data_IF_144639046640
#
_entry.id   IF_144639046640
#
_cell.length_a   1.000
_cell.length_b   1.000
_cell.length_c   1.000
_cell.angle_alpha   90.00
_cell.angle_beta   90.00
_cell.angle_gamma   90.00
#
_symmetry.space_group_name_H-M   'P 1'
#
loop_
_entity.id
_entity.type
_entity.pdbx_description
1 polymer ?
#
# COMPACT_ATOMS: atom_id res chain seq x y z
N UNK A 1 -16.31 9.48 10.26
CA UNK A 1 -15.75 8.22 11.03
C UNK A 1 -16.65 8.19 12.19
N UNK A 2 -16.75 8.93 12.86
CA UNK A 2 -17.24 9.45 14.61
C UNK A 2 -19.08 9.25 14.34
N UNK A 3 -19.33 9.83 13.38
CA UNK A 3 -20.92 10.02 13.23
C UNK A 3 -21.47 8.39 13.30
N UNK A 4 -20.77 6.93 12.36
CA UNK A 4 -21.12 6.18 12.46
C UNK A 4 -20.79 4.77 13.06
N UNK A 5 -19.75 5.36 13.89
CA UNK A 5 -19.66 4.38 15.48
C UNK A 5 -21.13 4.91 16.09
N UNK A 6 -20.57 6.12 16.52
CA UNK A 6 -21.98 6.86 17.04
C UNK A 6 -23.31 5.95 17.18
N UNK A 7 -23.48 5.84 16.27
CA UNK A 7 -25.15 5.46 15.47
C UNK A 7 -24.60 4.06 15.65
N UNK A 8 -23.69 3.53 15.26
CA UNK A 8 -23.84 1.79 16.20
C UNK A 8 -23.95 1.67 17.27
N UNK A 9 -23.34 2.32 18.06
CA UNK A 9 -23.62 2.62 19.83
C UNK A 9 -25.15 2.73 20.34
N UNK A 10 -25.53 3.70 19.51
CA UNK A 10 -26.97 4.16 20.09
C UNK A 10 -27.90 3.13 19.65
N UNK A 11 -27.91 2.33 18.25
CA UNK A 11 -28.46 1.10 18.06
C UNK A 11 -28.01 -0.64 18.40
N UNK A 12 -27.09 -0.03 19.79
CA UNK A 12 -27.15 -1.47 20.54
C UNK A 12 -26.14 -2.53 19.91
N UNK A 13 -25.51 -1.77 18.93
CA UNK A 13 -24.53 -2.85 17.69
C UNK A 13 -22.72 -3.14 18.35
N UNK A 14 -22.93 -1.86 19.26
CA UNK A 14 -21.06 -1.60 19.67
C UNK A 14 -21.64 -0.91 20.65
N UNK A 15 -20.88 -1.61 22.23
CA UNK A 15 -20.77 -0.75 23.49
C UNK A 15 -19.53 0.19 23.19
N UNK A 16 -19.89 1.04 24.17
CA UNK A 16 -18.62 2.08 24.29
C UNK A 16 -17.86 1.90 25.83
N UNK A 17 -16.79 1.95 26.12
CA UNK A 17 -15.72 1.74 27.24
C UNK A 17 -15.47 3.43 27.58
N UNK A 18 -15.91 4.24 28.47
CA UNK A 18 -15.91 5.78 28.62
C UNK A 18 -14.03 5.25 29.38
N UNK A 19 -13.98 4.87 29.98
CA UNK A 19 -12.53 4.33 31.02
C UNK A 19 -11.23 4.44 29.72
N UNK A 20 -11.01 3.81 29.05
CA UNK A 20 -10.44 3.35 28.04
C UNK A 20 -10.72 3.81 26.56
N UNK A 21 -11.72 4.88 26.45
CA UNK A 21 -12.27 5.05 25.19
C UNK A 21 -12.41 4.09 23.89
N UNK A 22 -12.76 2.65 23.88
CA UNK A 22 -12.63 1.93 23.04
C UNK A 22 -14.23 1.59 23.16
N UNK A 23 -14.79 0.99 21.82
CA UNK A 23 -15.96 0.41 21.15
C UNK A 23 -15.54 -0.99 21.55
N UNK A 24 -16.73 -2.21 21.75
CA UNK A 24 -16.30 -3.29 21.65
C UNK A 24 -18.13 -3.60 21.10
N UNK A 25 -18.09 -5.32 20.73
CA UNK A 25 -19.24 -5.72 20.53
C UNK A 25 -19.72 -6.52 21.56
N UNK A 26 -21.20 -6.41 22.04
CA UNK A 26 -21.50 -6.41 23.49
C UNK A 26 -21.75 -7.81 23.81
N UNK A 27 -22.03 -8.62 22.43
CA UNK A 27 -22.72 -10.03 22.96
C UNK A 27 -22.55 -10.56 21.68
N UNK A 28 -23.13 -12.34 21.76
CA UNK A 28 -22.42 -13.21 20.48
C UNK A 28 -22.95 -12.96 19.76
N UNK A 29 -24.65 -12.42 19.47
CA UNK A 29 -25.53 -12.72 18.46
C UNK A 29 -24.82 -11.89 17.66
N UNK A 30 -24.58 -10.49 18.32
CA UNK A 30 -24.24 -9.57 17.19
C UNK A 30 -22.61 -9.95 17.07
N UNK A 31 -21.48 -10.83 17.56
CA UNK A 31 -20.56 -10.99 16.72
C UNK A 31 -20.80 -12.16 15.42
N UNK A 32 -21.72 -13.06 15.85
CA UNK A 32 -22.40 -13.64 14.70
C UNK A 32 -22.69 -13.30 13.74
N UNK A 33 -24.03 -11.95 13.78
CA UNK A 33 -23.97 -11.73 13.35
C UNK A 33 -23.47 -10.76 12.26
N UNK A 34 -22.52 -9.95 12.71
CA UNK A 34 -21.19 -9.11 11.83
C UNK A 34 -20.35 -10.42 11.21
N UNK A 35 -19.73 -11.52 11.91
CA UNK A 35 -19.48 -12.33 10.99
C UNK A 35 -20.06 -13.07 9.99
N UNK A 36 -21.15 -13.25 9.49
CA UNK A 36 -22.33 -13.81 9.03
C UNK A 36 -22.31 -12.99 7.77
N UNK A 37 -22.50 -11.69 8.10
CA UNK A 37 -22.14 -11.11 7.23
C UNK A 37 -20.70 -10.48 6.16
N UNK A 38 -20.06 -10.82 6.96
CA UNK A 38 -18.85 -10.89 6.27
C UNK A 38 -18.84 -11.65 5.56
N UNK A 39 -18.91 -12.91 5.67
CA UNK A 39 -19.44 -14.14 5.25
C UNK A 39 -19.92 -14.31 3.55
N UNK A 40 -21.00 -13.56 4.07
CA UNK A 40 -22.68 -13.66 2.77
C UNK A 40 -21.73 -12.18 1.90
N UNK A 41 -21.16 -11.72 2.29
CA UNK A 41 -20.63 -10.27 1.17
C UNK A 41 -19.39 -10.86 0.22
N UNK A 42 -18.86 -10.47 -0.60
CA UNK A 42 -17.78 -10.80 -1.64
C UNK A 42 -16.73 -10.44 -0.43
N UNK A 43 -16.49 -9.78 0.73
CA UNK A 43 -15.31 -9.63 2.02
C UNK A 43 -14.44 -10.76 1.97
N UNK A 44 -14.32 -11.96 1.72
CA UNK A 44 -13.43 -12.54 1.72
C UNK A 44 -12.42 -12.04 0.43
N UNK A 45 -12.85 -11.39 -0.97
CA UNK A 45 -11.84 -10.65 -1.69
C UNK A 45 -11.36 -9.70 -1.10
N UNK A 46 -11.98 -8.47 -0.39
CA UNK A 46 -11.69 -7.63 0.47
C UNK A 46 -10.54 -8.13 1.76
N UNK A 47 -10.87 -8.69 2.54
CA UNK A 47 -10.13 -9.36 3.35
C UNK A 47 -8.72 -9.98 2.74
N UNK A 48 -9.05 -10.75 1.68
CA UNK A 48 -7.47 -11.28 1.05
C UNK A 48 -6.92 -10.18 0.48
N UNK A 49 -7.58 -9.53 -0.24
CA UNK A 49 -6.66 -8.07 -0.61
C UNK A 49 -5.81 -7.43 0.26
N UNK A 50 -6.65 -7.06 1.64
CA UNK A 50 -6.24 -6.26 2.80
C UNK A 50 -4.47 -7.03 3.56
N UNK A 51 -5.16 -8.59 3.12
CA UNK A 51 -3.76 -9.55 3.92
C UNK A 51 -2.70 -9.66 2.91
N UNK A 52 -2.92 -9.33 1.48
CA UNK A 52 -2.04 -9.47 0.81
C UNK A 52 -1.20 -7.93 0.54
N UNK A 53 -1.88 -6.83 0.83
CA UNK A 53 -1.46 -5.71 1.09
C UNK A 53 -0.43 -5.35 2.00
N UNK A 54 -0.86 -6.34 3.40
CA UNK A 54 0.18 -6.01 4.16
C UNK A 54 1.24 -6.87 3.81
N UNK A 55 1.20 -8.45 3.45
CA UNK A 55 2.16 -9.22 3.26
C UNK A 55 2.94 -8.27 1.79
N UNK A 56 2.47 -7.91 1.25
CA UNK A 56 3.27 -6.92 0.07
C UNK A 56 4.40 -5.98 0.80
N UNK A 57 3.69 -5.20 1.92
CA UNK A 57 4.44 -3.91 2.77
C UNK A 57 5.88 -4.86 3.45
N UNK A 58 5.31 -6.08 4.31
CA UNK A 58 6.32 -7.06 4.78
C UNK A 58 7.43 -6.96 4.02
N UNK A 59 7.38 -7.30 2.72
CA UNK A 59 7.82 -8.35 1.60
C UNK A 59 8.57 -6.88 1.24
N UNK A 60 8.17 -5.90 1.12
CA UNK A 60 9.12 -4.75 0.88
C UNK A 60 10.34 -4.25 1.70
N UNK A 61 9.66 -4.07 3.07
CA UNK A 61 10.62 -3.93 4.56
C UNK A 61 11.86 -4.48 4.25
N UNK A 62 11.66 -5.97 3.72
CA UNK A 62 12.73 -7.39 3.53
C UNK A 62 13.44 -7.46 2.64
N UNK A 63 13.19 -5.82 1.63
CA UNK A 63 13.78 -6.44 0.31
C UNK A 63 13.51 -7.38 -0.68
N UNK A 64 12.45 -8.16 -0.30
CA UNK A 64 12.11 -9.85 -1.23
C UNK A 64 11.79 -9.10 -2.28
N UNK A 65 12.14 -9.04 -3.26
CA UNK A 65 11.84 -8.40 -4.76
C UNK A 65 10.58 -9.16 -5.42
N UNK A 66 10.99 -10.25 -5.55
CA UNK A 66 10.43 -11.62 -5.99
C UNK A 66 8.98 -11.63 -5.49
N UNK A 67 8.92 -11.55 -3.93
CA UNK A 67 7.43 -11.72 -3.27
C UNK A 67 6.62 -10.41 -3.11
N UNK A 68 7.50 -8.89 -3.83
CA UNK A 68 7.07 -7.91 -3.96
C UNK A 68 6.01 -8.04 -5.56
N UNK A 69 7.30 -8.05 -6.47
CA UNK A 69 6.69 -8.23 -7.87
C UNK A 69 5.51 -9.05 -8.03
N UNK A 70 5.29 -10.56 -7.20
CA UNK A 70 4.10 -11.39 -7.19
C UNK A 70 2.52 -10.77 -6.42
N UNK A 71 2.78 -9.71 -5.14
CA UNK A 71 1.84 -9.63 -4.41
C UNK A 71 1.11 -8.25 -5.24
N UNK A 72 2.06 -7.62 -6.21
CA UNK A 72 1.65 -6.99 -6.95
C UNK A 72 0.87 -7.02 -8.20
N UNK A 73 1.63 -8.35 -9.28
CA UNK A 73 0.22 -9.45 -10.07
C UNK A 73 -0.43 -9.74 -9.48
N UNK A 74 -0.75 -9.90 -8.10
CA UNK A 74 -2.42 -11.02 -7.50
C UNK A 74 -3.07 -9.62 -7.96
N UNK A 75 -2.79 -8.25 -7.61
CA UNK A 75 -3.33 -6.75 -7.16
C UNK A 75 -3.55 -6.62 -8.81
N UNK A 76 -2.54 -6.95 -9.58
CA UNK A 76 -3.47 -6.60 -10.77
C UNK A 76 -4.19 -7.64 -11.76
N UNK A 77 -4.26 -8.47 -11.02
CA UNK A 77 -5.43 -9.97 -11.62
C UNK A 77 -6.65 -9.66 -11.01
N UNK A 78 -6.62 -9.11 -10.10
CA UNK A 78 -7.91 -8.61 -9.43
C UNK A 78 -8.88 -7.28 -10.27
N UNK A 79 -7.67 -6.46 -10.85
CA UNK A 79 -7.96 -4.80 -11.41
C UNK A 79 -8.22 -5.36 -12.92
N UNK A 80 -9.97 -5.00 -13.08
CA UNK A 80 -9.64 -4.87 -14.51
C UNK A 80 -9.11 -4.88 -15.78
N UNK A 81 -8.62 -5.71 -16.71
CA UNK A 81 -7.27 -5.88 -17.75
C UNK A 81 -7.34 -4.64 -18.25
N UNK A 82 -9.15 -4.57 -18.85
CA UNK A 82 -9.19 -3.05 -20.03
C UNK A 82 -8.62 -1.67 -19.63
N UNK A 83 -8.28 -1.65 -18.29
CA UNK A 83 -7.94 -0.44 -18.25
C UNK A 83 -6.41 0.21 -17.74
N UNK A 84 -5.77 -1.43 -17.87
CA UNK A 84 -4.48 -1.35 -17.46
C UNK A 84 -3.32 -1.26 -19.04
N UNK A 85 -3.22 0.07 -19.29
CA UNK A 85 -2.96 0.02 -20.34
C UNK A 85 -1.59 1.13 -20.57
N UNK A 86 -1.45 1.53 -19.04
CA UNK A 86 -0.35 2.49 -19.30
C UNK A 86 0.17 3.13 -17.65
N UNK A 87 0.88 3.74 -17.32
CA UNK A 87 1.46 4.24 -15.97
C UNK A 87 0.69 4.60 -15.08
N UNK A 88 -0.25 5.22 -15.45
CA UNK A 88 -1.34 6.13 -14.52
C UNK A 88 -2.06 4.37 -13.83
N UNK A 89 -2.52 3.73 -14.91
CA UNK A 89 -3.33 2.50 -14.53
C UNK A 89 -2.57 1.57 -13.54
N UNK A 90 -0.66 1.64 -14.20
CA UNK A 90 -0.09 0.98 -12.97
C UNK A 90 0.16 1.63 -11.20
N UNK A 91 0.41 3.16 -11.78
CA UNK A 91 -0.15 3.83 -10.24
C UNK A 91 -0.73 3.51 -9.71
N UNK A 92 -2.21 3.70 -9.97
CA UNK A 92 -3.24 3.18 -9.36
C UNK A 92 -3.49 1.69 -8.77
N UNK A 93 -3.15 0.50 -9.64
CA UNK A 93 -2.99 -0.56 -9.08
C UNK A 93 -1.86 -0.72 -7.51
N UNK A 94 -0.98 -0.08 -7.83
CA UNK A 94 0.07 -0.16 -6.84
C UNK A 94 -0.62 0.83 -5.88
N UNK A 95 -1.27 2.12 -5.45
CA UNK A 95 -1.85 2.47 -4.81
C UNK A 95 -2.66 1.91 -3.96
N UNK A 96 -3.39 1.01 -4.88
CA UNK A 96 -4.42 -0.12 -4.06
C UNK A 96 -3.94 -1.23 -3.44
N UNK A 97 -2.51 -1.95 -4.17
CA UNK A 97 -1.36 -2.82 -3.48
C UNK A 97 -1.18 -2.36 -2.51
N UNK A 98 -0.81 -0.94 -1.99
CA UNK A 98 -0.25 -0.82 -0.83
C UNK A 98 -1.07 0.05 -0.07
N UNK A 99 -2.37 -0.54 0.01
CA UNK A 99 -3.52 0.28 0.92
C UNK A 99 -3.40 0.25 2.36
N UNK A 100 -2.49 -1.11 2.82
CA UNK A 100 -2.14 -0.94 4.68
C UNK A 100 -1.76 -0.61 4.63
N UNK A 101 0.03 0.24 3.60
CA UNK A 101 0.54 0.87 4.39
C UNK A 101 -0.13 2.45 4.89
N UNK A 102 -1.35 2.76 4.86
CA UNK A 102 -1.50 3.74 5.08
C UNK A 102 -1.74 3.63 6.89
N UNK A 103 -1.65 2.61 7.57
CA UNK A 103 -1.36 2.55 8.66
C UNK A 103 -0.14 2.59 9.17
N UNK A 104 0.80 2.94 8.78
CA UNK A 104 2.17 3.29 8.81
C UNK A 104 2.99 3.80 8.52
N UNK A 105 2.14 5.22 7.64
CA UNK A 105 2.52 5.81 6.54
C UNK A 105 1.89 7.12 5.93
N UNK A 106 2.59 8.23 5.83
CA UNK A 106 1.71 9.19 4.78
C UNK A 106 2.10 9.27 3.66
N UNK A 107 1.45 8.84 2.68
CA UNK A 107 1.70 8.34 1.31
C UNK A 107 0.91 9.78 0.66
N UNK A 108 2.65 10.16 -0.20
CA UNK A 108 2.45 11.64 -0.88
C UNK A 108 2.49 10.77 -2.63
N UNK A 109 1.83 11.17 -3.71
CA UNK A 109 1.98 10.64 -4.86
C UNK A 109 2.25 12.06 -5.36
N UNK A 110 2.84 11.98 -6.70
CA UNK A 110 3.87 13.34 -7.61
C UNK A 110 4.52 14.32 -6.59
N UNK A 111 4.82 13.78 -5.78
CA UNK A 111 6.04 14.47 -4.45
C UNK A 111 6.96 15.07 -5.14
N UNK A 112 6.41 16.84 -5.56
CA UNK A 112 7.88 17.28 -5.70
C UNK A 112 9.04 17.13 -5.14
N UNK A 113 10.29 16.39 -5.77
CA UNK A 113 11.49 16.32 -4.86
C UNK A 113 12.48 16.56 -6.22
N UNK A 114 13.94 16.98 -5.55
CA UNK A 114 14.73 16.94 -6.65
C UNK A 114 14.41 17.91 -7.70
N UNK A 115 15.26 17.12 -8.96
CA UNK A 115 15.07 17.80 -10.19
C UNK A 115 13.35 17.11 -10.55
N UNK A 116 12.56 16.68 -10.31
CA UNK A 116 11.23 16.09 -10.60
C UNK A 116 10.14 15.66 -9.70
N UNK A 117 9.22 14.88 -10.03
CA UNK A 117 8.59 14.23 -9.17
C UNK A 117 8.51 12.75 -9.10
N UNK A 118 8.96 12.64 -7.62
CA UNK A 118 8.72 10.93 -7.29
C UNK A 118 7.48 10.70 -7.53
N UNK A 119 6.94 9.06 -7.94
CA UNK A 119 5.81 8.76 -8.58
C UNK A 119 4.66 8.64 -6.76
N UNK A 120 5.52 7.83 -6.13
CA UNK A 120 5.33 7.64 -4.36
C UNK A 120 5.97 8.20 -3.37
N UNK A 121 5.84 8.59 -2.66
CA UNK A 121 6.64 8.46 -1.33
C UNK A 121 5.94 8.37 0.12
N UNK A 122 6.80 7.21 0.66
CA UNK A 122 6.03 6.90 2.26
C UNK A 122 6.74 7.36 3.22
N UNK A 123 6.69 8.53 3.95
CA UNK A 123 6.71 9.06 5.39
C UNK A 123 6.23 8.12 6.47
N UNK A 124 7.24 7.35 7.06
CA UNK A 124 6.75 6.92 8.29
C UNK A 124 5.98 7.32 9.29
N UNK A 125 5.36 7.26 9.83
CA UNK A 125 4.86 7.02 11.05
C UNK A 125 5.00 6.81 12.32
N UNK A 126 6.00 6.09 12.44
CA UNK A 126 6.38 4.82 13.34
C UNK A 126 7.77 4.75 12.76
N UNK A 127 8.43 3.16 13.46
CA UNK A 127 9.69 3.29 13.76
C UNK A 127 9.98 2.32 12.23
N UNK A 128 9.63 2.35 11.12
CA UNK A 128 9.69 2.08 9.23
C UNK A 128 10.73 2.86 8.77
N UNK A 129 10.83 2.04 7.73
CA UNK A 129 11.83 2.81 6.67
C UNK A 129 11.03 3.64 5.74
N UNK A 130 11.65 5.20 5.57
CA UNK A 130 10.56 5.68 4.32
C UNK A 130 11.05 5.03 2.88
N UNK A 131 10.13 5.03 2.34
CA UNK A 131 10.33 4.01 0.89
C UNK A 131 9.64 5.52 -0.40
N UNK A 132 10.44 5.51 -1.48
CA UNK A 132 10.43 6.01 -2.49
C UNK A 132 10.20 5.12 -3.29
N UNK A 133 9.07 5.25 -4.09
CA UNK A 133 8.34 4.17 -5.09
C UNK A 133 8.42 4.93 -6.82
N UNK A 134 9.67 4.36 -7.41
CA UNK A 134 9.48 4.87 -8.60
C UNK A 134 8.56 4.04 -9.66
N UNK A 135 7.65 4.39 -10.80
CA UNK A 135 7.22 2.97 -11.43
C UNK A 135 7.61 3.43 -13.15
N UNK A 136 7.84 2.14 -13.86
CA UNK A 136 7.90 2.16 -15.13
C UNK A 136 7.05 1.19 -15.92
N UNK A 137 6.85 1.86 -16.73
CA UNK A 137 5.91 0.67 -17.89
C UNK A 137 6.40 0.29 -19.20
N UNK A 138 6.77 -0.85 -19.10
CA UNK A 138 7.71 -1.51 -20.23
C UNK A 138 9.48 -0.66 -20.48
N UNK A 139 9.87 -0.51 -19.37
CA UNK A 139 11.23 -0.33 -19.21
C UNK A 139 11.76 -1.29 -18.19
N UNK A 140 13.10 -1.39 -17.99
CA UNK A 140 13.53 -2.49 -16.83
C UNK A 140 13.35 -1.49 -15.11
N UNK A 141 13.08 -2.07 -14.35
CA UNK A 141 12.66 -1.90 -12.73
C UNK A 141 14.33 -1.08 -12.49
N UNK A 142 15.11 -1.45 -12.90
CA UNK A 142 16.49 -0.49 -12.46
C UNK A 142 16.66 0.88 -13.22
N UNK A 143 16.01 0.66 -14.40
CA UNK A 143 15.43 2.52 -14.80
C UNK A 143 14.92 3.08 -14.24
N UNK A 144 13.86 3.24 -12.31
CA UNK A 144 13.44 3.41 -11.88
C UNK A 144 14.14 3.81 -11.06
N UNK A 145 15.21 3.02 -10.66
CA UNK A 145 16.08 3.15 -8.79
C UNK A 145 16.82 4.38 -10.17
N UNK A 146 17.81 4.13 -10.86
CA UNK A 146 18.30 5.34 -11.59
C UNK A 146 17.84 6.37 -11.55
N UNK A 147 16.78 6.50 -11.97
CA UNK A 147 15.76 7.66 -12.10
C UNK A 147 15.71 8.28 -11.17
N UNK A 148 15.24 7.75 -9.61
CA UNK A 148 15.46 8.58 -8.26
C UNK A 148 16.93 9.05 -7.78
N UNK A 149 17.70 8.16 -8.23
CA UNK A 149 19.50 8.74 -7.71
C UNK A 149 19.67 10.19 -9.30
N UNK A 150 19.18 9.75 -10.12
CA UNK A 150 19.74 10.84 -10.93
C UNK A 150 18.99 11.97 -10.57
N UNK A 151 17.66 12.03 -10.59
CA UNK A 151 16.79 13.41 -9.77
C UNK A 151 17.01 13.61 -8.99
N UNK A 152 17.84 13.09 -7.86
CA UNK A 152 17.73 13.12 -6.34
C UNK A 152 16.65 13.32 -5.77
N UNK A 153 15.37 12.16 -6.04
CA UNK A 153 14.14 12.51 -5.36
C UNK A 153 14.47 12.15 -3.67
N UNK A 154 15.30 11.82 -3.28
CA UNK A 154 15.53 11.90 -1.82
C UNK A 154 15.64 13.20 -0.89
N UNK A 155 15.53 14.26 -1.94
CA UNK A 155 15.84 15.55 -1.00
C UNK A 155 14.26 15.79 -0.38
N UNK A 156 14.51 16.00 0.62
CA UNK A 156 13.38 16.79 1.42
C UNK A 156 12.69 15.43 2.53
N UNK A 157 13.91 14.55 2.34
CA UNK A 157 14.06 12.99 2.69
C UNK A 157 15.10 12.80 4.11
N UNK A 158 15.88 13.73 4.29
CA UNK A 158 17.05 14.10 5.33
C UNK A 158 16.96 13.16 6.08
N UNK A 159 16.07 13.79 7.13
CA UNK A 159 15.82 12.86 8.12
C UNK A 159 15.56 11.15 8.25
N UNK A 160 15.55 10.82 7.06
CA UNK A 160 15.05 9.21 6.64
C UNK A 160 16.44 8.53 5.50
N UNK A 161 17.23 9.07 5.52
CA UNK A 161 18.38 8.61 5.15
C UNK A 161 18.78 7.67 5.48
N UNK A 162 19.49 7.29 5.91
CA UNK A 162 19.79 6.14 7.29
C UNK A 162 18.81 4.67 6.74
N UNK A 163 17.70 4.93 6.74
CA UNK A 163 16.94 3.91 6.22
C UNK A 163 15.89 4.26 5.46
N UNK A 164 16.27 4.79 4.40
CA UNK A 164 15.12 4.70 3.22
C UNK A 164 15.77 3.50 2.37
N UNK A 165 14.55 3.05 2.17
CA UNK A 165 14.39 2.21 0.45
C UNK A 165 14.24 3.20 -0.66
N UNK A 166 14.93 2.66 -1.47
CA UNK A 166 14.76 3.03 -2.85
C UNK A 166 13.51 1.63 -3.89
N UNK A 167 12.88 2.03 -4.18
CA UNK A 167 11.68 1.08 -4.60
C UNK A 167 11.45 1.29 -6.23
N UNK A 168 12.13 0.51 -7.28
CA UNK A 168 11.42 0.33 -8.69
C UNK A 168 10.73 -0.47 -8.89
N UNK A 169 9.10 -0.25 -9.69
CA UNK A 169 8.40 -1.43 -9.91
C UNK A 169 8.17 -1.03 -11.18
N UNK A 170 8.30 -2.16 -12.04
CA UNK A 170 8.13 -2.17 -13.84
C UNK A 170 7.32 -2.93 -14.09
N UNK A 171 6.44 -2.60 -15.09
CA UNK A 171 5.13 -3.61 -16.21
C UNK A 171 5.59 -3.76 -17.26
N UNK A 172 6.09 -4.90 -17.95
CA UNK A 172 5.76 -5.38 -19.06
C UNK A 172 5.05 -5.63 -19.61
N UNK A 173 4.19 -5.02 -21.24
CA UNK A 173 3.66 -5.44 -21.87
C UNK A 173 3.46 -6.26 -22.32
N UNK A 174 4.65 -7.29 -22.72
CA UNK A 174 4.75 -8.06 -23.95
C UNK A 174 4.66 -9.30 -22.87
N UNK A 175 5.43 -9.26 -21.62
CA UNK A 175 5.51 -10.67 -21.13
C UNK A 175 4.15 -10.20 -20.13
N UNK A 176 3.63 -9.73 -20.05
CA UNK A 176 2.90 -9.03 -18.84
C UNK A 176 2.85 -9.62 -17.29
N UNK A 177 4.22 -9.22 -17.05
CA UNK A 177 4.41 -9.51 -15.95
C UNK A 177 5.34 -8.60 -15.15
N UNK A 178 4.91 -8.19 -13.82
CA UNK A 178 5.85 -7.14 -12.96
C UNK A 178 6.59 -7.75 -12.43
N UNK A 179 7.67 -6.75 -12.45
CA UNK A 179 9.43 -6.72 -12.01
C UNK A 179 9.35 -5.39 -10.88
N UNK A 180 10.39 -5.87 -9.46
CA UNK A 180 10.83 -5.35 -8.25
C UNK A 180 12.26 -4.95 -8.25
N UNK A 181 12.70 -3.88 -7.70
CA UNK A 181 13.98 -3.63 -7.69
C UNK A 181 14.36 -2.80 -6.29
N UNK A 182 14.82 -3.24 -5.34
CA UNK A 182 14.79 -2.76 -3.76
C UNK A 182 15.78 -2.33 -3.36
N UNK A 183 16.56 -0.98 -3.21
CA UNK A 183 18.00 -0.70 -2.90
C UNK A 183 17.69 -0.13 -1.62
N UNK A 184 18.52 -0.32 -0.79
CA UNK A 184 19.07 0.36 0.30
C UNK A 184 19.68 1.93 0.25
N UNK A 185 18.93 3.19 0.73
CA UNK A 185 20.22 4.65 -0.08
C UNK A 185 21.11 4.16 0.44
N UNK A 186 22.33 4.48 0.36
CA UNK A 186 23.59 5.11 0.68
C UNK A 186 24.65 6.15 0.71
#
# INVERSE_FOLDING_TARGET
KDDVLTLLIHLGYLGYNSSNQTCYIPNKEVIDSFVNSIRSSNWNETTKALLNSRALLEATWNRDEELVAKYIEEAHLDTAILTYNNENALSYTISIAYIYARNHYTIIREMPSGKGYADMVFIPKDDKPAMIVELKWDHEAETAIDQIKEKKYYCGLEKYLDELLLVGISYNKETKEHSCIIERYR
#
